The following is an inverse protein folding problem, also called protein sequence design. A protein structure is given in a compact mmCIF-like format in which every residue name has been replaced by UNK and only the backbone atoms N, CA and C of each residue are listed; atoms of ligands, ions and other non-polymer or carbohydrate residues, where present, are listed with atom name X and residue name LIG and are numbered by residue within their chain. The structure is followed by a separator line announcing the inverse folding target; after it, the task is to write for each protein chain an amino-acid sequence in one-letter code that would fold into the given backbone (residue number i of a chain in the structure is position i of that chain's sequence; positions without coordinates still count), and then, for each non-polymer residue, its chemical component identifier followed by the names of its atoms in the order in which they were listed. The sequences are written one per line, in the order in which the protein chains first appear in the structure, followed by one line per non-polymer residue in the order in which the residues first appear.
data_IF_206123224607
#
_entry.id   IF_206123224607
#
_cell.length_a   1.000
_cell.length_b   1.000
_cell.length_c   1.000
_cell.angle_alpha   90.00
_cell.angle_beta   90.00
_cell.angle_gamma   90.00
#
_symmetry.space_group_name_H-M   'P 1'
#
loop_
_entity.id
_entity.type
_entity.pdbx_description
1 polymer ?
#
# COMPACT_ATOMS: atom_id res chain seq x y z
N UNK A 1 -15.51 -13.34 -11.02
CA UNK A 1 -16.42 -12.33 -11.15
C UNK A 1 -16.45 -12.25 -12.74
N UNK A 2 -17.91 -12.18 -12.61
CA UNK A 2 -18.26 -11.50 -14.22
C UNK A 2 -18.45 -10.16 -13.85
N UNK A 3 -18.78 -9.44 -15.33
CA UNK A 3 -19.16 -8.07 -15.43
C UNK A 3 -20.27 -7.78 -14.76
N UNK A 4 -20.95 -6.42 -13.99
CA UNK A 4 -22.12 -6.10 -13.30
C UNK A 4 -21.92 -6.81 -12.23
N UNK A 5 -21.45 -7.53 -11.72
CA UNK A 5 -22.13 -8.40 -10.77
C UNK A 5 -21.61 -7.78 -9.14
N UNK A 6 -22.38 -8.00 -8.40
CA UNK A 6 -21.77 -7.90 -6.73
C UNK A 6 -21.99 -9.19 -6.07
N UNK A 7 -20.57 -9.50 -5.15
CA UNK A 7 -20.78 -10.50 -4.43
C UNK A 7 -21.06 -9.14 -2.99
N UNK A 8 -22.05 -9.85 -2.22
CA UNK A 8 -22.38 -9.16 -0.83
C UNK A 8 -21.94 -10.19 0.19
N UNK A 9 -21.25 -9.48 0.78
CA UNK A 9 -20.98 -10.49 2.53
C UNK A 9 -21.30 -10.05 3.44
N UNK A 10 -22.69 -10.04 3.75
CA UNK A 10 -23.29 -9.92 5.49
C UNK A 10 -22.54 -9.66 6.45
N UNK A 11 -22.93 -9.08 7.48
CA UNK A 11 -21.95 -8.65 8.76
C UNK A 11 -22.23 -9.99 9.51
N UNK A 12 -20.85 -10.57 9.44
CA UNK A 12 -20.33 -11.80 10.56
C UNK A 12 -20.51 -13.28 9.72
N UNK A 13 -20.99 -13.02 7.88
CA UNK A 13 -20.15 -13.72 7.18
C UNK A 13 -18.50 -13.79 6.62
N UNK A 14 -18.40 -15.29 6.87
CA UNK A 14 -16.50 -15.26 6.20
C UNK A 14 -16.98 -16.31 5.55
N UNK A 15 -16.17 -15.60 4.50
CA UNK A 15 -15.89 -16.28 2.97
C UNK A 15 -14.39 -16.94 3.37
N UNK A 16 -14.29 -18.46 4.05
CA UNK A 16 -12.54 -18.68 3.83
C UNK A 16 -11.87 -19.25 2.53
N UNK A 17 -10.64 -19.14 2.46
CA UNK A 17 -9.83 -19.61 1.43
C UNK A 17 -9.64 -21.27 1.67
N UNK A 18 -9.64 -22.30 1.29
CA UNK A 18 -9.27 -23.66 1.48
C UNK A 18 -7.88 -23.56 1.33
N UNK A 19 -6.84 -23.85 2.57
CA UNK A 19 -5.55 -23.99 1.84
C UNK A 19 -4.89 -25.78 1.36
N UNK A 20 -5.35 -25.90 0.23
CA UNK A 20 -4.94 -26.57 -1.16
C UNK A 20 -4.48 -26.05 -1.97
N UNK A 21 -2.89 -26.17 -2.19
CA UNK A 21 -2.97 -25.59 -3.57
C UNK A 21 -3.33 -26.05 -4.49
N UNK A 22 -3.86 -27.19 -4.97
CA UNK A 22 -4.42 -27.63 -6.02
C UNK A 22 -5.50 -27.46 -6.68
N UNK A 23 -6.22 -26.64 -5.26
CA UNK A 23 -7.63 -25.63 -5.78
C UNK A 23 -7.22 -24.22 -6.07
N UNK A 24 -5.97 -23.86 -6.50
CA UNK A 24 -5.43 -22.81 -7.04
C UNK A 24 -4.76 -22.76 -8.50
N UNK A 25 -4.82 -24.20 -8.40
CA UNK A 25 -3.65 -25.00 -9.49
C UNK A 25 -3.81 -23.81 -10.79
N UNK A 26 -2.96 -23.48 -11.49
CA UNK A 26 -3.17 -23.26 -13.11
C UNK A 26 -2.14 -24.24 -13.84
N UNK A 27 -2.10 -23.92 -14.94
CA UNK A 27 -2.00 -25.26 -15.93
C UNK A 27 -0.25 -25.80 -15.52
N UNK A 28 0.59 -24.55 -15.03
CA UNK A 28 1.89 -25.05 -15.27
C UNK A 28 2.20 -26.18 -14.11
N UNK A 29 1.01 -26.08 -13.54
CA UNK A 29 1.73 -27.56 -11.78
C UNK A 29 2.31 -26.79 -10.51
N UNK A 30 2.37 -25.60 -10.57
CA UNK A 30 3.57 -24.96 -9.62
C UNK A 30 2.74 -23.75 -8.51
N UNK A 31 1.32 -24.33 -8.14
CA UNK A 31 0.73 -23.89 -7.31
C UNK A 31 1.08 -24.13 -6.21
N UNK A 32 1.89 -23.64 -4.82
CA UNK A 32 2.61 -24.24 -3.32
C UNK A 32 3.40 -24.48 -3.33
N UNK A 33 4.94 -24.27 -4.41
CA UNK A 33 5.50 -24.58 -5.04
C UNK A 33 6.83 -23.38 -5.24
N UNK A 34 8.36 -23.11 -5.10
CA UNK A 34 8.78 -21.98 -5.41
C UNK A 34 9.49 -22.26 -6.55
N UNK A 35 9.44 -21.16 -7.72
CA UNK A 35 10.01 -21.18 -9.12
C UNK A 35 10.32 -19.88 -9.38
N UNK A 36 10.97 -19.94 -10.33
CA UNK A 36 11.37 -18.24 -11.47
C UNK A 36 10.06 -17.55 -11.50
N UNK A 37 8.58 -17.99 -11.63
CA UNK A 37 7.42 -17.19 -12.11
C UNK A 37 7.12 -16.56 -10.87
N UNK A 38 6.38 -16.88 -10.06
CA UNK A 38 5.95 -16.87 -9.07
C UNK A 38 4.20 -16.49 -9.31
N UNK A 39 3.81 -17.19 -10.13
CA UNK A 39 2.42 -17.04 -11.14
C UNK A 39 1.81 -18.50 -11.09
N UNK A 40 2.19 -19.14 -10.48
CA UNK A 40 1.25 -20.78 -10.56
C UNK A 40 0.22 -21.23 -9.99
N UNK A 41 -0.72 -19.95 -9.07
CA UNK A 41 -1.72 -19.70 -8.57
C UNK A 41 -2.69 -19.26 -9.22
N UNK A 42 -4.02 -19.07 -9.33
CA UNK A 42 -5.22 -18.38 -9.03
C UNK A 42 -5.91 -17.91 -8.05
N UNK A 43 -6.63 -16.25 -8.08
CA UNK A 43 -6.74 -15.41 -7.27
C UNK A 43 -7.82 -16.32 -6.22
N UNK A 44 -8.21 -16.29 -5.25
CA UNK A 44 -9.56 -16.74 -4.52
C UNK A 44 -10.41 -15.57 -4.94
N UNK A 45 -10.54 -14.81 -5.22
CA UNK A 45 -11.86 -13.64 -6.11
C UNK A 45 -10.66 -12.96 -7.45
N UNK A 46 -11.55 -13.33 -8.70
CA UNK A 46 -10.78 -13.08 -9.81
C UNK A 46 -11.59 -11.67 -10.61
N UNK A 47 -10.96 -10.38 -10.91
CA UNK A 47 -12.31 -9.36 -11.56
C UNK A 47 -11.40 -9.57 -13.23
N UNK A 48 -11.57 -10.75 -14.12
CA UNK A 48 -10.42 -10.72 -15.11
C UNK A 48 -11.37 -10.10 -16.34
N UNK A 49 -11.30 -8.68 -17.24
CA UNK A 49 -12.23 -8.60 -18.80
C UNK A 49 -13.20 -8.11 -17.74
N UNK A 50 -13.28 -7.45 -16.59
CA UNK A 50 -14.95 -7.24 -16.01
C UNK A 50 -14.97 -5.69 -16.52
N UNK A 51 -16.05 -5.83 -16.63
CA UNK A 51 -16.95 -3.69 -16.39
C UNK A 51 -17.76 -3.75 -15.56
N UNK A 52 -18.30 -2.93 -14.60
CA UNK A 52 -19.29 -2.82 -13.30
C UNK A 52 -19.05 -3.95 -12.48
N UNK A 53 -19.40 -3.89 -11.06
CA UNK A 53 -19.49 -4.43 -10.01
C UNK A 53 -19.09 -4.35 -8.94
N UNK A 54 -18.62 -5.51 -8.17
CA UNK A 54 -17.27 -5.34 -7.20
C UNK A 54 -17.99 -6.15 -6.17
N UNK A 55 -17.58 -6.11 -4.01
CA UNK A 55 -17.21 -6.65 -3.43
C UNK A 55 -18.25 -5.46 -2.81
N UNK A 56 -19.16 -5.77 -1.34
CA UNK A 56 -19.81 -5.30 -1.11
C UNK A 56 -20.30 -5.68 0.45
N UNK A 57 -20.25 -4.93 1.69
CA UNK A 57 -20.64 -6.18 2.75
C UNK A 57 -19.83 -5.56 4.25
N UNK A 58 -20.21 -6.12 5.03
CA UNK A 58 -19.48 -6.18 6.68
C UNK A 58 -18.92 -7.51 6.53
N UNK A 59 -19.00 -8.48 6.00
CA UNK A 59 -18.54 -9.70 5.46
C UNK A 59 -17.22 -9.60 6.07
N UNK A 60 -16.45 -10.74 6.32
CA UNK A 60 -15.01 -11.20 5.92
C UNK A 60 -14.58 -12.40 5.27
N UNK A 61 -13.16 -11.66 4.49
CA UNK A 61 -12.41 -13.00 3.53
C UNK A 61 -11.45 -12.83 4.30
N UNK A 62 -10.85 -14.61 4.34
CA UNK A 62 -10.36 -14.75 5.17
C UNK A 62 -9.15 -15.80 4.53
N UNK A 63 -7.64 -15.41 4.00
CA UNK A 63 -7.18 -15.97 2.93
C UNK A 63 -6.47 -17.04 3.51
N UNK A 64 -6.45 -17.59 4.83
CA UNK A 64 -5.85 -18.90 5.05
C UNK A 64 -4.09 -18.71 5.22
N UNK A 65 -3.72 -17.52 4.82
CA UNK A 65 -2.14 -17.59 5.02
C UNK A 65 -1.62 -18.44 5.90
N UNK A 66 -1.57 -18.22 7.10
CA UNK A 66 -0.79 -19.10 8.53
C UNK A 66 -1.35 -20.07 8.41
N UNK A 67 -2.26 -21.18 7.65
CA UNK A 67 -2.44 -21.89 7.44
C UNK A 67 -1.62 -23.45 6.93
N UNK A 68 -1.33 -24.80 7.49
CA UNK A 68 -0.74 -26.00 6.83
C UNK A 68 -1.57 -25.97 5.31
N UNK A 69 -0.71 -25.98 4.24
CA UNK A 69 -1.20 -25.82 3.25
C UNK A 69 -1.31 -27.52 2.68
N UNK A 70 -2.25 -28.37 2.32
CA UNK A 70 -2.59 -29.74 2.24
C UNK A 70 -1.80 -30.54 1.52
N UNK A 71 -0.99 -31.88 1.96
CA UNK A 71 -0.37 -32.57 1.62
C UNK A 71 1.23 -31.84 1.45
N UNK A 72 1.78 -30.96 2.60
CA UNK A 72 2.98 -30.07 2.45
C UNK A 72 2.95 -30.15 4.29
N UNK A 73 4.33 -29.44 4.79
CA UNK A 73 4.57 -29.39 5.70
C UNK A 73 4.94 -27.73 6.39
N UNK A 74 4.35 -27.17 4.96
CA UNK A 74 4.36 -25.73 5.38
C UNK A 74 3.18 -24.86 5.21
N UNK A 75 3.05 -23.46 5.36
CA UNK A 75 2.07 -22.84 5.36
C UNK A 75 2.65 -21.85 4.16
N UNK A 76 1.80 -21.43 3.76
CA UNK A 76 1.69 -20.33 2.41
C UNK A 76 2.79 -19.07 2.92
N UNK A 77 3.10 -18.56 4.14
CA UNK A 77 3.55 -17.38 5.11
C UNK A 77 5.78 -18.10 4.76
N UNK A 78 5.61 -19.49 5.52
CA UNK A 78 6.22 -20.16 5.02
C UNK A 78 7.24 -20.70 3.85
N UNK A 79 6.26 -21.15 2.89
CA UNK A 79 6.58 -20.94 1.55
C UNK A 79 7.32 -19.74 1.04
N UNK A 80 6.57 -18.24 1.57
CA UNK A 80 7.39 -17.29 0.93
C UNK A 80 8.75 -17.03 2.02
N UNK A 81 9.01 -17.03 3.12
CA UNK A 81 9.98 -16.97 3.90
C UNK A 81 11.36 -17.82 3.65
N UNK A 82 10.96 -18.93 2.36
CA UNK A 82 12.01 -20.02 1.88
C UNK A 82 11.80 -19.70 0.17
N UNK A 83 11.48 -18.78 -0.19
CA UNK A 83 11.42 -18.06 -1.51
C UNK A 83 12.69 -17.11 -1.52
N UNK A 84 12.19 -16.57 -0.39
CA UNK A 84 13.80 -15.37 -0.35
C UNK A 84 14.62 -16.22 -0.51
N UNK A 85 15.02 -16.71 1.01
CA UNK A 85 16.30 -17.60 1.05
C UNK A 85 16.84 -18.62 -0.27
N UNK A 86 15.99 -18.85 -1.07
CA UNK A 86 16.59 -19.43 -1.88
C UNK A 86 16.41 -18.82 -3.16
N UNK A 87 16.12 -16.96 -3.23
CA UNK A 87 16.63 -16.20 -3.92
C UNK A 87 15.55 -16.45 -5.51
N UNK A 88 14.26 -16.83 -5.33
CA UNK A 88 13.12 -16.98 -6.20
C UNK A 88 12.07 -16.78 -5.65
N UNK A 89 10.52 -17.02 -6.03
CA UNK A 89 9.45 -16.95 -6.01
C UNK A 89 8.77 -17.90 -5.65
N UNK A 90 7.58 -17.58 -4.31
CA UNK A 90 7.05 -18.23 -4.15
C UNK A 90 5.99 -18.47 -5.21
N UNK A 91 5.17 -19.59 -5.34
CA UNK A 91 3.67 -19.58 -5.88
C UNK A 91 2.61 -19.64 -5.10
N UNK A 92 1.51 -18.44 -4.63
CA UNK A 92 0.86 -18.62 -3.62
C UNK A 92 -0.38 -17.50 -4.05
N UNK A 93 -1.73 -18.13 -3.75
CA UNK A 93 -3.04 -17.07 -3.90
C UNK A 93 -3.27 -15.86 -3.33
N UNK A 94 -3.02 -14.74 -4.65
CA UNK A 94 -3.62 -13.47 -3.97
C UNK A 94 -5.27 -13.65 -3.71
N UNK A 95 -5.34 -12.41 -3.13
CA UNK A 95 -6.72 -13.02 -1.83
C UNK A 95 -8.11 -12.49 -3.33
N UNK A 96 -7.28 -11.19 -3.49
CA UNK A 96 -8.27 -10.54 -4.85
C UNK A 96 -7.57 -9.95 -5.30
N UNK A 97 -7.70 -10.28 -6.85
CA UNK A 97 -6.97 -9.96 -8.12
C UNK A 97 -8.06 -9.30 -9.65
N UNK A 98 -7.52 -8.14 -9.63
CA UNK A 98 -8.02 -6.99 -10.89
C UNK A 98 -7.01 -6.77 -11.91
N UNK A 99 -7.57 -7.83 -13.38
CA UNK A 99 -6.93 -7.45 -14.37
C UNK A 99 -7.75 -7.15 -15.47
N UNK A 100 -7.71 -6.07 -16.29
CA UNK A 100 -8.13 -5.48 -17.34
C UNK A 100 -9.28 -5.13 -16.82
N UNK A 101 -9.67 -4.28 -15.69
CA UNK A 101 -11.09 -4.37 -15.08
C UNK A 101 -11.48 -2.74 -15.07
N UNK A 102 -12.81 -2.50 -15.11
CA UNK A 102 -13.03 -0.87 -15.33
C UNK A 102 -14.44 -0.76 -14.18
N UNK A 103 -14.45 0.44 -13.94
CA UNK A 103 -15.98 0.62 -12.76
C UNK A 103 -15.79 -0.13 -11.58
N UNK A 104 -14.66 -0.61 -11.17
CA UNK A 104 -14.65 -1.94 -10.14
C UNK A 104 -15.17 -1.10 -8.95
N UNK A 105 -15.51 -1.58 -7.55
CA UNK A 105 -16.04 -0.89 -6.43
C UNK A 105 -15.73 -2.18 -5.30
N UNK A 106 -14.82 -1.57 -4.53
CA UNK A 106 -14.77 -2.89 -2.73
C UNK A 106 -15.06 -2.43 -1.59
N UNK A 107 -16.04 -2.52 -1.24
CA UNK A 107 -17.15 -1.58 0.00
C UNK A 107 -17.14 -2.21 1.46
N UNK A 108 -16.40 -1.89 2.59
CA UNK A 108 -16.49 -2.24 4.10
C UNK A 108 -16.25 -3.69 4.23
N UNK A 109 -15.64 -4.97 3.31
CA UNK A 109 -15.17 -5.61 3.85
C UNK A 109 -13.69 -5.71 4.86
N UNK A 110 -13.60 -6.83 5.16
CA UNK A 110 -12.92 -7.41 6.03
C UNK A 110 -11.78 -8.31 5.22
N UNK A 111 -10.74 -8.10 4.65
CA UNK A 111 -9.96 -8.69 4.27
C UNK A 111 -8.97 -9.34 5.25
N UNK A 112 -8.29 -10.61 5.85
CA UNK A 112 -7.62 -11.19 6.78
C UNK A 112 -6.39 -11.91 6.57
N UNK A 113 -5.82 -12.41 7.07
CA UNK A 113 -4.57 -13.14 6.23
C UNK A 113 -4.49 -13.93 5.28
N UNK A 114 -4.07 -12.63 4.39
CA UNK A 114 -4.17 -12.91 2.41
C UNK A 114 -2.65 -13.79 2.33
N UNK A 115 -2.87 -15.09 1.69
CA UNK A 115 -1.23 -15.88 1.50
C UNK A 115 -0.66 -15.24 0.56
N UNK A 116 -1.42 -14.15 -0.30
CA UNK A 116 -0.38 -13.18 -0.92
C UNK A 116 -0.80 -11.73 -0.67
N UNK A 117 -0.68 -11.02 -1.77
CA UNK A 117 -1.49 -9.79 -1.21
C UNK A 117 -2.71 -9.98 -1.58
N UNK A 118 -3.18 -8.83 -0.85
CA UNK A 118 -5.00 -8.55 -0.62
C UNK A 118 -5.46 -8.37 -1.39
N UNK A 119 -5.45 -7.04 -1.91
CA UNK A 119 -5.91 -6.83 -3.69
C UNK A 119 -4.94 -6.06 -4.63
N UNK A 120 -4.85 -6.98 -5.57
CA UNK A 120 -3.54 -6.53 -6.80
C UNK A 120 -4.56 -6.28 -8.04
N UNK A 121 -4.21 -4.87 -8.43
CA UNK A 121 -4.63 -4.26 -9.40
C UNK A 121 -4.23 -4.38 -10.77
N UNK A 122 -4.47 -4.70 -12.01
CA UNK A 122 -3.78 -4.78 -13.21
C UNK A 122 -4.52 -3.85 -14.45
N UNK A 123 -3.94 -3.34 -15.07
CA UNK A 123 -4.82 -2.39 -15.99
C UNK A 123 -6.06 -2.11 -15.66
N UNK A 124 -6.21 -1.91 -14.57
CA UNK A 124 -7.43 -1.55 -14.04
C UNK A 124 -7.87 0.01 -14.15
N UNK A 125 -9.06 0.75 -14.51
CA UNK A 125 -9.57 2.07 -14.78
C UNK A 125 -10.98 2.22 -14.20
N UNK A 126 -11.12 3.48 -13.07
CA UNK A 126 -11.82 3.94 -12.51
C UNK A 126 -11.92 2.93 -11.18
N UNK A 127 -11.53 2.51 -10.03
CA UNK A 127 -11.97 1.62 -9.11
C UNK A 127 -11.59 2.51 -7.95
N UNK A 128 -12.90 2.82 -6.89
CA UNK A 128 -13.06 2.87 -5.69
C UNK A 128 -13.08 1.61 -4.82
N UNK A 129 -12.04 1.47 -3.68
CA UNK A 129 -11.90 0.61 -2.78
C UNK A 129 -12.18 1.66 -1.18
N UNK A 130 -13.26 1.34 -0.37
CA UNK A 130 -13.51 2.46 0.54
C UNK A 130 -14.23 1.26 1.70
N UNK A 131 -13.64 1.87 3.02
CA UNK A 131 -14.08 1.13 4.38
C UNK A 131 -13.67 -0.15 4.47
N UNK A 132 -12.17 -0.18 3.62
CA UNK A 132 -11.89 -1.80 4.07
C UNK A 132 -11.30 -1.96 5.28
N UNK A 133 -11.48 -2.93 6.21
CA UNK A 133 -10.42 -3.20 6.80
C UNK A 133 -9.27 -4.35 6.29
N UNK A 134 -8.10 -4.06 6.05
CA UNK A 134 -6.82 -5.34 5.86
C UNK A 134 -6.37 -5.48 6.82
N UNK A 135 -6.21 -6.71 7.91
CA UNK A 135 -5.65 -7.35 8.70
C UNK A 135 -4.67 -8.53 8.98
N UNK A 136 -3.43 -8.03 8.90
CA UNK A 136 -2.59 -9.61 8.72
C UNK A 136 -1.67 -9.19 9.38
N UNK A 137 -0.94 -10.63 10.41
CA UNK A 137 0.30 -10.36 11.54
C UNK A 137 1.36 -9.60 10.27
N UNK A 138 2.31 -8.75 11.31
CA UNK A 138 3.68 -8.25 10.79
C UNK A 138 4.51 -8.73 10.01
N UNK A 139 4.53 -10.39 10.25
CA UNK A 139 5.83 -10.95 10.10
C UNK A 139 5.11 -11.84 8.62
N UNK A 140 4.00 -12.04 8.45
CA UNK A 140 3.75 -12.76 7.02
C UNK A 140 4.36 -11.70 5.83
N UNK A 141 5.60 -12.54 5.25
CA UNK A 141 5.96 -12.25 3.95
C UNK A 141 5.14 -11.88 2.67
N UNK A 142 5.54 -10.85 1.71
CA UNK A 142 4.75 -10.62 1.02
C UNK A 142 2.93 -10.77 0.64
N UNK A 143 2.49 -9.95 1.43
CA UNK A 143 1.24 -9.50 2.08
C UNK A 143 0.24 -8.06 1.69
N UNK A 144 0.91 -7.62 0.93
CA UNK A 144 0.90 -6.31 0.54
C UNK A 144 -0.64 -5.71 0.35
N UNK A 145 -1.04 -5.06 0.99
CA UNK A 145 -2.31 -4.91 1.46
C UNK A 145 -3.20 -4.38 -0.22
N UNK A 146 -2.90 -3.18 -0.81
CA UNK A 146 -3.68 -2.93 -1.99
C UNK A 146 -2.19 -2.12 -3.22
N UNK A 147 -2.44 -2.83 -4.13
CA UNK A 147 -1.16 -2.58 -4.74
C UNK A 147 -1.68 -2.45 -6.25
N UNK A 148 -2.29 -0.70 -6.45
CA UNK A 148 -2.51 -0.37 -7.88
C UNK A 148 -1.21 -0.21 -9.15
N UNK A 149 -1.58 -1.37 -10.16
CA UNK A 149 -0.40 -1.64 -10.63
C UNK A 149 -1.09 -0.95 -12.11
N UNK A 150 -0.26 -0.01 -13.13
CA UNK A 150 -0.69 -0.27 -14.32
C UNK A 150 -1.72 0.46 -14.17
N UNK A 151 -2.68 1.33 -13.42
CA UNK A 151 -3.82 1.59 -13.44
C UNK A 151 -4.05 2.80 -13.56
N UNK A 152 -5.32 3.45 -13.67
CA UNK A 152 -6.09 4.42 -14.07
C UNK A 152 -7.21 4.98 -13.07
N UNK A 153 -7.08 6.06 -12.10
CA UNK A 153 -8.67 6.71 -11.36
C UNK A 153 -8.80 6.05 -10.52
N UNK A 154 -7.63 5.65 -9.70
CA UNK A 154 -8.12 4.90 -8.30
C UNK A 154 -8.06 5.54 -7.60
N UNK A 155 -9.28 5.33 -6.75
CA UNK A 155 -9.56 6.04 -5.26
C UNK A 155 -9.84 4.82 -4.24
N UNK A 156 -8.77 4.80 -2.94
CA UNK A 156 -8.41 4.05 -2.34
C UNK A 156 -8.78 5.41 -0.53
N UNK A 157 -10.13 4.98 -0.30
CA UNK A 157 -10.37 5.98 1.06
C UNK A 157 -10.81 5.61 2.18
N UNK A 158 -10.97 6.01 3.33
CA UNK A 158 -11.42 5.78 4.51
C UNK A 158 -11.44 4.21 5.10
N UNK A 159 -9.82 3.62 4.60
CA UNK A 159 -9.18 2.54 5.09
C UNK A 159 -8.63 2.13 6.36
N UNK A 160 -8.46 1.16 7.07
CA UNK A 160 -7.57 0.54 7.75
C UNK A 160 -6.62 -0.83 7.52
N UNK A 161 -5.22 -0.43 7.40
CA UNK A 161 -4.51 -1.49 6.76
C UNK A 161 -3.42 -2.28 7.65
N UNK A 162 -3.35 -3.17 8.32
CA UNK A 162 -1.72 -3.85 9.01
C UNK A 162 -1.80 -4.72 7.83
N UNK A 163 -0.71 -5.51 8.07
CA UNK A 163 0.21 -5.94 7.18
C UNK A 163 1.48 -6.28 7.62
N UNK A 164 1.79 -7.71 6.76
CA UNK A 164 3.72 -7.97 6.54
C UNK A 164 4.32 -7.21 5.67
N UNK A 165 3.83 -6.71 4.59
CA UNK A 165 4.65 -5.92 3.74
C UNK A 165 3.67 -4.72 3.05
N UNK A 166 4.20 -3.98 2.20
CA UNK A 166 3.54 -2.69 1.62
C UNK A 166 1.70 -2.72 2.32
N UNK A 167 1.82 -1.53 3.41
CA UNK A 167 0.38 -1.22 3.49
C UNK A 167 -0.80 -0.92 1.94
N UNK A 168 0.47 0.37 1.34
CA UNK A 168 0.11 0.18 -0.29
C UNK A 168 1.00 0.30 -1.19
N UNK A 169 1.04 -0.35 -2.40
CA UNK A 169 2.07 -0.29 -3.39
C UNK A 169 1.35 0.06 -4.67
N UNK A 170 1.88 1.47 -4.78
CA UNK A 170 1.75 2.09 -6.30
C UNK A 170 2.54 1.50 -7.25
N UNK A 171 2.22 0.65 -8.34
CA UNK A 171 3.11 -0.07 -9.22
C UNK A 171 3.04 0.35 -10.68
N UNK A 172 4.16 0.88 -11.84
CA UNK A 172 3.86 1.02 -13.06
C UNK A 172 4.96 0.02 -13.63
N UNK A 173 4.67 -1.36 -13.54
CA UNK A 173 5.90 -2.42 -14.39
C UNK A 173 6.20 -2.10 -15.82
N UNK A 174 6.47 -3.28 -16.34
CA UNK A 174 6.35 -2.76 -18.07
C UNK A 174 5.40 -2.85 -19.07
N UNK A 175 4.19 -3.02 -18.14
CA UNK A 175 2.97 -3.12 -18.75
C UNK A 175 2.20 -2.33 -19.02
N UNK A 176 2.46 -1.08 -18.73
CA UNK A 176 2.02 0.34 -18.80
C UNK A 176 2.10 1.44 -17.19
N UNK A 177 1.60 2.67 -17.62
CA UNK A 177 1.83 3.71 -16.06
C UNK A 177 0.62 3.36 -15.65
N UNK A 178 0.69 4.13 -13.51
CA UNK A 178 0.13 4.43 -12.82
C UNK A 178 -0.21 5.84 -13.05
N UNK A 179 -1.44 6.56 -12.95
CA UNK A 179 -1.75 7.61 -12.76
C UNK A 179 -2.98 8.12 -12.64
N UNK A 180 -3.48 9.11 -11.56
CA UNK A 180 -4.49 9.91 -11.18
C UNK A 180 -4.70 8.98 -10.00
N UNK A 181 -4.41 8.83 -9.01
CA UNK A 181 -4.41 7.94 -7.27
C UNK A 181 -4.51 8.68 -6.25
N UNK A 182 -5.50 8.68 -6.16
CA UNK A 182 -6.25 9.25 -4.45
C UNK A 182 -5.83 8.49 -3.63
N UNK A 183 -5.11 8.79 -2.74
CA UNK A 183 -5.24 8.06 -1.28
C UNK A 183 -5.39 8.74 -0.13
N UNK A 184 -6.59 8.71 0.21
CA UNK A 184 -7.57 9.61 1.03
C UNK A 184 -8.31 8.91 2.76
N UNK A 185 -7.70 10.10 3.58
CA UNK A 185 -8.29 9.61 4.83
C UNK A 185 -8.38 8.06 5.18
N UNK A 186 -7.18 7.77 5.22
CA UNK A 186 -6.74 6.40 6.01
C UNK A 186 -5.73 5.94 6.70
N UNK A 187 -6.04 4.81 7.58
CA UNK A 187 -5.33 4.40 8.57
C UNK A 187 -4.44 3.05 8.53
N UNK A 188 -2.67 3.65 8.25
CA UNK A 188 -2.30 2.34 8.90
C UNK A 188 -1.51 2.01 9.66
N UNK A 189 -1.62 0.72 10.45
CA UNK A 189 -0.75 0.43 11.28
C UNK A 189 0.39 -0.34 10.66
N UNK A 190 0.93 -1.64 11.28
CA UNK A 190 2.24 -2.11 11.15
C UNK A 190 2.11 -2.42 9.26
N UNK A 191 3.13 -2.59 8.78
CA UNK A 191 3.51 -2.64 7.83
C UNK A 191 4.44 -2.15 6.86
N UNK A 192 5.13 -2.11 5.73
CA UNK A 192 6.12 -1.10 5.08
C UNK A 192 5.98 -0.14 4.41
N UNK A 193 4.36 0.51 4.33
CA UNK A 193 4.22 2.07 4.55
C UNK A 193 3.13 2.42 3.14
N UNK A 194 3.25 3.94 3.28
CA UNK A 194 2.94 4.19 1.61
C UNK A 194 3.47 4.32 0.86
N UNK A 195 3.90 3.10 0.04
CA UNK A 195 4.44 3.17 -1.00
C UNK A 195 4.63 3.22 -2.65
N UNK A 196 5.58 3.94 -3.42
CA UNK A 196 5.67 3.58 -5.04
C UNK A 196 6.73 2.75 -5.04
N UNK A 197 6.39 1.67 -6.06
CA UNK A 197 7.44 0.44 -6.63
C UNK A 197 7.46 0.04 -6.38
N UNK A 198 8.80 -1.06 -6.40
CA UNK A 198 9.79 -1.01 -7.21
C UNK A 198 9.78 -1.10 -8.34
N UNK A 199 8.55 -1.71 -9.25
CA UNK A 199 8.43 -1.95 -10.43
C UNK A 199 7.54 -0.41 -11.25
N UNK A 200 8.56 0.35 -11.32
CA UNK A 200 8.43 1.67 -11.82
C UNK A 200 8.69 2.29 -13.47
N UNK A 201 8.90 1.12 -14.29
CA UNK A 201 9.38 1.25 -15.80
C UNK A 201 8.65 1.76 -16.49
N UNK A 202 7.12 2.13 -16.49
CA UNK A 202 6.41 2.85 -17.19
C UNK A 202 6.18 4.13 -16.70
N UNK A 203 6.26 4.50 -15.26
CA UNK A 203 6.54 5.63 -14.67
C UNK A 203 4.91 5.66 -13.58
N UNK A 204 4.83 6.46 -12.63
CA UNK A 204 3.59 6.48 -11.98
C UNK A 204 3.87 8.43 -11.75
N UNK A 205 2.66 8.74 -12.22
CA UNK A 205 2.08 10.01 -12.24
C UNK A 205 0.70 10.62 -11.00
N UNK A 206 0.58 11.87 -10.89
CA UNK A 206 -0.62 12.17 -10.43
C UNK A 206 -1.15 11.73 -9.76
N UNK A 207 -0.33 11.64 -8.06
CA UNK A 207 -0.62 10.83 -7.29
C UNK A 207 -0.76 11.73 -5.77
N UNK A 208 -2.01 11.89 -5.47
CA UNK A 208 -2.54 12.60 -3.71
C UNK A 208 -2.79 11.09 -2.59
N UNK A 209 -1.71 11.49 -2.10
CA UNK A 209 -1.85 11.04 -0.64
C UNK A 209 -2.65 12.24 0.90
N UNK A 210 -3.72 12.04 0.84
CA UNK A 210 -3.79 13.19 1.68
C UNK A 210 -4.76 12.61 3.37
N UNK A 211 -4.72 13.00 4.12
CA UNK A 211 -4.98 12.69 5.39
C UNK A 211 -4.72 11.22 6.18
N UNK A 212 -3.87 10.97 5.96
CA UNK A 212 -3.28 9.78 5.97
C UNK A 212 -2.45 9.50 7.82
N UNK A 213 -2.84 8.59 8.25
CA UNK A 213 -1.96 8.27 9.80
C UNK A 213 -1.74 6.93 9.53
N UNK A 214 -0.19 6.88 9.77
CA UNK A 214 0.75 5.64 10.31
C UNK A 214 1.31 4.94 11.55
N UNK A 215 0.79 4.06 12.12
CA UNK A 215 1.24 3.87 13.23
C UNK A 215 1.85 2.92 13.14
N UNK A 216 3.31 2.45 13.62
CA UNK A 216 4.14 1.89 13.78
C UNK A 216 4.34 0.57 12.49
N UNK A 217 4.19 1.14 11.24
CA UNK A 217 4.81 0.90 9.52
C UNK A 217 6.23 0.93 9.79
N UNK A 218 7.07 0.20 9.04
CA UNK A 218 8.44 -0.24 9.13
C UNK A 218 8.98 1.31 8.22
N UNK A 219 8.02 1.80 7.10
CA UNK A 219 8.56 3.06 6.36
C UNK A 219 7.23 3.94 6.35
N UNK A 220 7.56 5.21 6.90
CA UNK A 220 6.18 5.85 6.25
C UNK A 220 5.80 6.20 4.57
N UNK A 221 6.24 7.46 4.33
CA UNK A 221 6.13 7.52 3.04
C UNK A 221 7.49 7.02 2.26
N UNK A 222 7.30 6.52 1.33
CA UNK A 222 8.77 5.22 0.68
C UNK A 222 8.20 5.61 -1.16
N UNK A 223 9.18 5.44 -1.51
CA UNK A 223 9.38 5.67 -2.99
C UNK A 223 10.50 4.74 -3.39
N UNK A 224 10.44 4.08 -3.71
CA UNK A 224 11.94 2.69 -4.21
C UNK A 224 11.67 2.22 -5.22
N UNK A 225 13.28 2.50 -6.23
CA UNK A 225 13.12 1.25 -7.63
C UNK A 225 14.87 1.52 -7.40
N UNK A 226 15.43 0.93 -8.42
CA UNK A 226 17.05 0.59 -8.65
C UNK A 226 17.05 0.19 -10.03
N UNK A 227 18.12 0.58 -10.36
CA UNK A 227 18.73 0.54 -12.05
C UNK A 227 18.00 -0.75 -13.10
N UNK A 228 17.48 -1.44 -12.63
CA UNK A 228 17.13 -2.57 -13.45
C UNK A 228 15.82 -2.21 -13.61
N UNK A 229 15.10 -1.49 -12.98
CA UNK A 229 13.82 -0.71 -13.36
C UNK A 229 13.34 0.81 -13.80
N UNK A 230 14.75 1.22 -13.18
CA UNK A 230 13.94 3.01 -13.58
C UNK A 230 12.95 3.59 -13.23
N UNK A 231 12.47 4.33 -13.93
CA UNK A 231 11.02 4.95 -13.75
C UNK A 231 11.00 6.56 -13.14
N UNK A 232 10.24 7.08 -14.23
CA UNK A 232 9.68 8.57 -13.42
C UNK A 232 8.21 8.57 -12.79
N UNK A 233 8.98 8.87 -11.76
CA UNK A 233 7.80 9.21 -10.66
C UNK A 233 7.60 10.96 -10.47
N UNK A 234 6.13 10.94 -10.68
CA UNK A 234 6.28 12.80 -11.13
C UNK A 234 4.86 13.10 -10.27
N UNK A 235 4.93 14.36 -9.58
CA UNK A 235 3.35 15.20 -9.22
C UNK A 235 2.79 14.17 -8.14
N UNK A 236 3.71 13.54 -7.26
CA UNK A 236 3.15 13.03 -5.97
C UNK A 236 3.24 14.44 -5.31
N UNK A 237 1.95 14.50 -4.41
CA UNK A 237 1.26 15.20 -3.09
C UNK A 237 0.93 14.41 -2.28
N UNK A 238 1.38 14.64 -0.84
CA UNK A 238 1.74 14.15 0.28
C UNK A 238 1.35 15.41 1.52
N UNK A 239 -0.18 15.46 1.93
CA UNK A 239 -0.66 15.93 2.64
C UNK A 239 -1.64 16.17 3.86
N UNK A 240 -0.94 16.79 4.87
CA UNK A 240 -1.61 16.54 6.10
C UNK A 240 -1.43 14.81 6.56
N UNK A 241 -0.42 14.64 7.03
CA UNK A 241 0.54 13.15 7.38
C UNK A 241 1.16 13.19 8.27
N UNK A 242 0.09 12.14 9.73
CA UNK A 242 1.23 12.01 10.87
C UNK A 242 1.46 10.49 10.94
N UNK A 243 2.70 10.74 11.72
CA UNK A 243 3.69 9.46 11.66
C UNK A 243 3.60 9.16 12.97
N UNK A 244 3.89 8.08 13.38
CA UNK A 244 4.42 7.84 14.64
C UNK A 244 5.31 6.17 14.96
N UNK A 245 6.20 5.84 15.44
CA UNK A 245 7.16 4.42 15.53
C UNK A 245 7.35 3.96 13.87
N UNK A 246 7.86 5.30 13.42
CA UNK A 246 8.32 4.33 12.14
C UNK A 246 10.31 3.89 12.23
N UNK A 247 10.39 3.48 11.76
CA UNK A 247 11.92 3.33 11.70
C UNK A 247 12.57 4.52 10.29
N UNK A 248 12.09 4.04 9.45
CA UNK A 248 12.25 5.13 8.40
C UNK A 248 10.81 6.44 7.81
N UNK A 249 10.58 7.60 8.73
CA UNK A 249 9.26 8.00 8.35
C UNK A 249 8.97 8.46 6.56
N UNK A 250 10.35 8.64 6.25
CA UNK A 250 10.49 9.20 4.56
C UNK A 250 11.67 8.59 4.37
N UNK A 251 11.50 7.88 3.00
CA UNK A 251 12.46 7.07 2.30
C UNK A 251 12.02 6.92 0.81
N UNK A 252 12.59 8.13 -0.11
CA UNK A 252 12.97 7.95 -1.18
C UNK A 252 14.60 7.55 -1.50
N UNK A 253 14.55 6.82 -2.29
CA UNK A 253 15.32 6.04 -2.43
C UNK A 253 15.13 5.17 -3.93
N UNK A 254 16.33 5.60 -4.67
CA UNK A 254 16.90 4.68 -6.22
C UNK A 254 17.55 3.58 -6.39
N UNK A 255 18.05 3.44 -5.03
CA UNK A 255 19.33 1.74 -4.30
C UNK A 255 18.26 1.39 -3.91
N UNK A 256 17.30 0.59 -4.35
CA UNK A 256 16.71 -0.37 -3.66
C UNK A 256 16.77 -1.31 -2.79
N UNK A 257 17.50 -2.35 -4.78
CA UNK A 257 18.52 -3.31 -4.55
C UNK A 257 19.28 -3.35 -5.18
N UNK A 258 20.53 -4.56 -5.53
CA UNK A 258 21.87 -4.43 -5.69
C UNK A 258 21.46 -5.11 -7.66
N UNK A 259 20.59 -4.44 -7.92
CA UNK A 259 20.10 -5.06 -9.22
C UNK A 259 20.61 -4.03 -10.25
N UNK A 260 21.62 -4.10 -11.10
CA UNK A 260 21.89 -3.70 -12.70
C UNK A 260 21.39 -3.50 -13.38
N UNK A 261 21.41 -2.33 -13.85
CA UNK A 261 20.95 -2.38 -15.28
C UNK A 261 21.33 -0.94 -15.46
N UNK A 262 20.69 0.16 -16.71
CA UNK A 262 21.04 1.29 -16.94
C UNK A 262 19.45 2.15 -16.94
N UNK A 263 18.24 1.76 -16.60
CA UNK A 263 16.95 2.29 -16.67
C UNK A 263 17.48 3.54 -15.12
N UNK A 264 16.50 5.12 -15.92
CA UNK A 264 17.27 6.00 -14.80
C UNK A 264 15.83 6.12 -13.40
N UNK A 265 16.10 5.88 -12.69
CA UNK A 265 15.26 5.98 -11.77
C UNK A 265 15.11 7.50 -11.13
N UNK A 266 14.09 8.54 -12.19
CA UNK A 266 13.66 9.67 -11.55
C UNK A 266 12.68 9.78 -10.58
N UNK A 267 13.08 10.93 -9.76
CA UNK A 267 11.59 11.35 -8.83
C UNK A 267 11.84 13.01 -8.87
N UNK A 268 10.68 13.54 -9.25
CA UNK A 268 10.67 14.87 -9.72
C UNK A 268 8.98 15.17 -8.94
N UNK A 269 8.96 16.67 -8.65
CA UNK A 269 7.76 17.48 -7.98
C UNK A 269 6.74 16.72 -7.22
N UNK A 270 7.89 16.39 -5.93
CA UNK A 270 7.49 15.73 -4.83
C UNK A 270 7.29 16.58 -3.91
N UNK A 271 6.05 16.73 -3.61
CA UNK A 271 5.66 17.82 -2.45
C UNK A 271 4.99 16.89 -1.30
N UNK A 272 5.52 17.83 -0.03
CA UNK A 272 4.66 17.35 1.27
C UNK A 272 4.58 18.44 1.79
N UNK A 273 2.81 18.44 2.15
CA UNK A 273 2.72 20.12 2.81
C UNK A 273 1.99 19.01 4.65
N UNK A 274 2.43 19.81 5.48
CA UNK A 274 1.84 19.13 6.76
C UNK A 274 2.11 17.68 7.46
N UNK A 275 3.41 17.45 7.30
CA UNK A 275 3.50 16.20 7.34
C UNK A 275 4.28 16.05 8.53
N UNK A 276 3.90 15.02 9.18
CA UNK A 276 4.36 15.01 11.18
C UNK A 276 4.76 13.85 11.81
N UNK A 277 6.25 14.03 12.19
CA UNK A 277 5.85 12.26 12.70
C UNK A 277 7.49 12.60 13.87
N UNK A 278 8.12 11.14 14.72
CA UNK A 278 8.20 11.12 15.74
C UNK A 278 9.66 11.30 15.50
N UNK A 279 10.61 10.54 15.83
CA UNK A 279 11.63 10.23 15.50
C UNK A 279 11.77 9.11 14.02
N UNK A 280 13.16 9.18 13.78
CA UNK A 280 13.56 8.03 12.84
C UNK A 280 14.84 8.62 11.69
N UNK A 281 14.87 7.66 10.65
CA UNK A 281 15.91 8.31 9.36
C UNK A 281 15.38 8.56 8.65
N UNK A 282 15.59 9.98 7.85
CA UNK A 282 14.85 10.71 6.34
C UNK A 282 15.39 10.31 5.64
N UNK A 283 15.46 9.67 4.46
CA UNK A 283 16.34 9.29 3.55
C UNK A 283 15.46 9.60 2.23
N UNK A 284 16.54 10.71 1.70
CA UNK A 284 16.46 11.63 -0.02
C UNK A 284 17.52 10.78 -0.77
N UNK A 285 17.33 10.26 -1.14
CA UNK A 285 18.44 9.66 -2.31
C UNK A 285 18.53 9.78 -3.64
N UNK A 286 19.18 10.34 -4.90
CA UNK A 286 18.92 10.41 -5.77
C UNK A 286 19.71 9.52 -6.35
N UNK A 287 19.56 9.81 -8.14
CA UNK A 287 20.30 8.46 -8.68
C UNK A 287 22.01 9.09 -8.78
N UNK A 288 21.87 10.12 -8.90
CA UNK A 288 23.14 10.83 -9.30
C UNK A 288 23.53 12.35 -8.98
N UNK A 289 24.71 13.07 -9.12
CA UNK A 289 23.76 14.24 -9.10
C UNK A 289 24.10 15.09 -10.46
N UNK A 290 23.42 14.26 -11.74
CA UNK A 290 22.76 15.42 -12.74
C UNK A 290 21.28 15.06 -12.74
N UNK A 291 21.01 13.71 -11.94
CA UNK A 291 19.73 13.54 -12.02
C UNK A 291 19.48 13.35 -10.53
N UNK A 292 19.18 14.27 -9.77
CA UNK A 292 18.95 14.46 -8.32
C UNK A 292 17.35 14.42 -8.06
N UNK A 293 16.93 13.86 -7.06
CA UNK A 293 15.35 14.35 -6.74
C UNK A 293 15.51 15.75 -6.66
N UNK A 294 14.17 15.85 -7.11
CA UNK A 294 13.18 17.09 -6.46
C UNK A 294 12.25 17.17 -5.71
N UNK A 295 12.37 17.65 -4.88
CA UNK A 295 11.28 18.11 -3.09
C UNK A 295 11.09 19.08 -3.01
N UNK A 296 9.89 19.26 -2.94
CA UNK A 296 9.54 20.44 -2.04
C UNK A 296 8.65 19.96 -0.79
N UNK A 297 8.94 21.00 0.23
CA UNK A 297 8.11 20.65 1.63
C UNK A 297 7.98 22.11 2.10
N UNK A 298 7.06 21.79 2.97
CA UNK A 298 6.17 22.93 3.64
C UNK A 298 5.41 22.87 4.82
N UNK A 299 6.45 22.61 5.68
CA UNK A 299 5.38 22.73 6.96
C UNK A 299 5.87 21.15 7.57
N UNK A 300 6.92 20.42 7.34
CA UNK A 300 7.64 19.31 7.55
C UNK A 300 7.71 19.19 9.18
N UNK A 301 7.54 18.89 9.88
CA UNK A 301 8.08 18.63 11.25
C UNK A 301 8.51 16.70 11.79
N UNK A 302 9.79 16.58 12.37
CA UNK A 302 9.94 15.49 13.02
C UNK A 302 10.42 15.74 14.24
N UNK A 303 10.09 14.81 15.57
CA UNK A 303 11.09 14.91 16.92
C UNK A 303 12.51 15.46 16.29
N UNK A 304 13.18 16.19 17.36
CA UNK A 304 14.81 16.67 17.45
C UNK A 304 15.94 15.02 16.67
N UNK A 305 15.40 14.54 17.75
CA UNK A 305 16.10 13.49 17.11
C UNK A 305 16.31 12.24 16.07
N UNK A 306 15.18 12.83 15.10
CA UNK A 306 14.88 12.28 13.42
C UNK A 306 16.56 13.26 13.03
N UNK A 307 16.90 12.20 11.67
CA UNK A 307 18.14 12.41 11.12
C UNK A 307 17.80 12.45 9.80
N UNK A 308 18.30 13.55 9.17
CA UNK A 308 18.26 13.15 7.34
C UNK A 308 19.56 12.58 7.01
N UNK A 309 19.33 11.65 6.02
CA UNK A 309 20.61 11.01 4.86
C UNK A 309 20.22 11.81 3.67
N UNK A 310 21.31 12.89 2.96
CA UNK A 310 20.18 13.08 2.13
C UNK A 310 21.61 13.35 0.83
N UNK A 311 21.42 12.63 -0.40
CA UNK A 311 22.14 12.57 -1.58
C UNK A 311 21.90 12.51 -2.90
N UNK A 312 22.08 13.63 -3.84
CA UNK A 312 21.69 13.98 -4.77
C UNK A 312 20.43 14.31 -4.75
N UNK A 313 20.18 15.28 -3.84
CA UNK A 313 18.47 16.14 -3.95
C UNK A 313 18.08 17.40 -4.18
N UNK A 314 17.53 18.11 -4.65
CA UNK A 314 17.47 19.31 -4.59
C UNK A 314 16.22 19.62 -3.66
N UNK A 315 16.17 20.03 -2.60
CA UNK A 315 15.23 19.98 -1.78
C UNK A 315 14.82 21.75 -1.11
N UNK A 316 13.50 22.31 -1.94
CA UNK A 316 13.06 23.32 -1.29
C UNK A 316 12.42 23.44 -0.11
N UNK A 317 12.69 23.72 0.98
CA UNK A 317 12.21 23.44 2.42
C UNK A 317 11.64 24.68 2.91
N UNK A 318 10.53 24.88 3.42
CA UNK A 318 9.82 26.13 3.99
C UNK A 318 9.06 25.41 5.69
N UNK A 319 9.66 26.11 6.41
CA UNK A 319 9.00 25.69 7.73
C UNK A 319 9.23 24.07 7.98
N UNK A 320 10.91 23.63 8.13
CA UNK A 320 11.05 22.25 8.09
C UNK A 320 11.75 21.72 9.43
N UNK A 321 11.19 20.81 10.10
CA UNK A 321 12.37 20.98 11.25
C UNK A 321 12.32 19.18 11.56
N UNK A 322 13.59 18.49 11.72
CA UNK A 322 15.09 19.03 11.61
C UNK A 322 15.20 19.67 10.32
N UNK A 323 15.85 21.01 10.57
CA UNK A 323 16.42 21.34 9.10
C UNK A 323 17.22 20.26 8.06
N UNK A 324 16.92 19.89 6.95
CA UNK A 324 17.49 19.19 6.03
C UNK A 324 18.80 19.59 5.42
N UNK A 325 20.20 18.95 5.28
CA UNK A 325 21.42 19.27 5.14
C UNK A 325 21.33 20.29 4.08
N UNK A 326 21.70 21.56 3.84
CA UNK A 326 21.87 22.94 3.23
C UNK A 326 20.85 23.67 3.48
N UNK A 327 19.56 23.28 3.71
CA UNK A 327 18.37 24.76 3.78
C UNK A 327 18.69 25.73 5.18
N UNK A 328 17.93 26.42 5.48
CA UNK A 328 17.98 27.27 6.26
C UNK A 328 17.65 26.93 7.81
N UNK A 329 18.71 26.85 9.12
CA UNK A 329 17.92 26.40 10.47
C UNK A 329 16.35 27.15 10.48
N UNK A 330 15.81 26.62 10.68
CA UNK A 330 14.36 26.38 11.43
C UNK A 330 14.05 26.43 12.62
N UNK A 331 13.77 27.49 13.47
CA UNK A 331 13.50 27.05 15.14
C UNK A 331 12.14 25.89 15.65
N UNK A 332 12.82 25.36 16.24
CA UNK A 332 11.53 24.45 17.03
C UNK A 332 10.77 24.78 17.54
N UNK A 333 9.76 25.65 16.80
CA UNK A 333 8.61 26.17 17.61
C UNK A 333 7.74 24.91 18.07
N UNK A 334 7.54 25.29 19.61
CA UNK A 334 6.79 23.83 20.21
C UNK A 334 4.95 24.33 19.65
N UNK A 335 4.79 24.51 18.45
CA UNK A 335 3.58 24.42 17.74
C UNK A 335 2.45 22.99 18.06
N UNK A 336 1.04 23.36 18.37
CA UNK A 336 0.47 22.32 18.25
C UNK A 336 1.21 20.83 16.92
N UNK A 337 0.92 20.20 17.60
CA UNK A 337 1.29 18.94 16.72
C UNK A 337 -0.27 18.86 16.43
N UNK A 338 -0.64 18.52 15.14
CA UNK A 338 -2.11 18.09 14.90
C UNK A 338 -2.40 16.52 14.86
N UNK A 339 -0.92 15.76 15.17
CA UNK A 339 -1.07 15.07 15.22
C UNK A 339 -1.95 14.07 16.32
N UNK A 340 -1.83 14.65 17.28
CA UNK A 340 -2.09 14.54 18.99
C UNK A 340 -3.48 13.67 18.79
N UNK A 341 -4.16 14.63 17.66
CA UNK A 341 -5.59 13.71 18.02
C UNK A 341 -6.13 12.77 16.10
N UNK A 342 -5.00 12.73 15.91
CA UNK A 342 -5.11 12.64 14.54
C UNK A 342 -5.41 10.50 14.77
N UNK A 343 -4.57 9.98 15.59
CA UNK A 343 -4.15 8.46 15.40
C UNK A 343 -6.11 7.81 15.91
N UNK A 344 -6.62 6.86 15.40
CA UNK A 344 -7.25 6.24 16.04
C UNK A 344 -7.22 4.66 16.20
N UNK A 345 -8.07 4.33 16.94
CA UNK A 345 -7.96 2.73 17.31
C UNK A 345 -8.10 1.97 16.22
N UNK A 346 -7.13 0.80 15.66
CA UNK A 346 -7.53 0.28 14.39
C UNK A 346 -8.83 -0.79 15.13
N UNK A 347 -10.11 -0.68 14.45
CA UNK A 347 -10.86 -1.77 14.13
C UNK A 347 -11.03 -2.81 14.91
N UNK A 348 -11.49 -3.38 16.13
CA UNK A 348 -11.40 -5.15 15.89
C UNK A 348 -12.50 -5.45 14.94
N UNK A 349 -12.07 -6.54 14.52
CA UNK A 349 -13.09 -7.55 13.59
C UNK A 349 -14.19 -7.45 14.53
N UNK A 350 -14.88 -7.32 14.49
CA UNK A 350 -16.64 -7.40 15.36
C UNK A 350 -16.84 -8.64 15.55
N UNK A 351 -16.58 -9.20 16.49
CA UNK A 351 -16.96 -11.04 16.71
C UNK A 351 -19.03 -10.45 17.11
N UNK A 352 -19.40 -10.98 16.17
CA UNK A 352 -20.98 -11.06 16.07
C UNK A 352 -21.66 -11.61 17.49
N UNK A 353 -21.64 -10.11 18.56
CA UNK A 353 -22.54 -10.07 19.32
C UNK A 353 -22.86 -8.58 19.65
N UNK A 354 -24.40 -8.67 19.14
CA UNK A 354 -25.19 -7.31 18.51
C UNK A 354 -25.03 -6.67 17.44
N UNK A 355 -26.09 -7.59 16.50
CA UNK A 355 -26.98 -6.35 15.52
C UNK A 355 -27.74 -5.23 15.89
N UNK A 356 -26.89 -4.65 16.92
CA UNK A 356 -27.75 -2.79 16.80
C UNK A 356 -27.06 -1.68 15.56
N UNK A 357 -27.91 -1.88 15.08
CA UNK A 357 -27.41 -0.76 13.72
C UNK A 357 -27.26 0.68 14.78
N UNK A 358 -25.76 0.86 15.41
CA UNK A 358 -25.85 2.40 15.69
C UNK A 358 -25.85 3.33 13.91
N UNK A 359 -27.12 4.22 13.95
CA UNK A 359 -27.12 5.29 13.01
C UNK A 359 -26.36 6.53 14.03
N UNK A 360 -25.14 6.61 12.89
CA UNK A 360 -24.83 8.04 12.62
C UNK A 360 -25.63 8.95 13.22
N UNK A 361 -25.96 9.92 14.23
CA UNK A 361 -26.26 10.92 14.00
C UNK A 361 -26.20 11.92 13.11
N UNK A 362 -25.13 12.12 12.45
CA UNK A 362 -24.97 13.34 11.20
C UNK A 362 -25.40 13.28 9.83
N UNK A 363 -25.63 11.59 9.55
CA UNK A 363 -26.08 11.86 8.57
C UNK A 363 -27.60 12.04 8.47
N UNK A 364 -28.60 13.18 8.62
CA UNK A 364 -29.94 13.07 8.46
C UNK A 364 -29.92 14.52 8.64
N UNK A 365 -29.36 15.60 7.68
CA UNK A 365 -30.13 17.02 7.18
C UNK A 365 -30.52 16.80 5.65
N UNK A 366 -32.35 16.96 5.69
CA UNK A 366 -32.82 16.90 4.85
C UNK A 366 -32.58 17.78 3.96
N UNK A 367 -32.49 17.60 2.26
CA UNK A 367 -32.59 18.77 1.13
C UNK A 367 -33.94 19.25 1.14
N UNK A 368 -34.32 20.06 1.37
CA UNK A 368 -35.55 21.01 1.16
C UNK A 368 -35.36 21.52 -0.19
N UNK A 369 -36.09 20.93 -1.20
CA UNK A 369 -36.80 21.73 -2.56
C UNK A 369 -38.79 21.57 -2.43
#
# INVERSE_FOLDING_TARGET
MKSGTTLWLAGGAILTAVADPKAYQKSSGSCGHIDRSGDGCRPLISFTKTKGGGLYGYGTIDGGGGTLMAGTAETWWQLARRAQSEGAKQNAPRLIQMDRAEDVSVHGITLRNAANFHIAMSHVERATIWAVIIDTPADARNTDGIDPAASEDVTIIHSFIRTGDDNIAIKAGTSGPARHISILDNQFGWGHGMSIGSELNSGVSDVLVRNLTLDGTTFGLRIKSDPSRGGLVERVNYENICMRNNKWPIHFDTRYGPFAGNNLPLYQQIVLRHVYGTDGTLVMRGFDQQHPLDIAMEDVRFSPRATWQVENATVTAVNVFPSPPGAAATPHYGASNPCVVAFRPFPEATSSKNGGIERDPRAAAPIDR
#
